data_IF_507337285355
#
_entry.id   IF_507337285355
#
_cell.length_a   1.000
_cell.length_b   1.000
_cell.length_c   1.000
_cell.angle_alpha   90.00
_cell.angle_beta   90.00
_cell.angle_gamma   90.00
#
_symmetry.space_group_name_H-M   'P 1'
#
loop_
_entity.id
_entity.type
_entity.pdbx_description
1 polymer ?
#
# COMPACT_ATOMS: atom_id res chain seq x y z
N UNK A 1 -11.93 -27.26 -57.78
CA UNK A 1 -12.08 -26.48 -56.09
C UNK A 1 -13.56 -27.62 -55.38
N UNK A 2 -14.01 -27.47 -55.94
CA UNK A 2 -15.38 -28.86 -55.05
C UNK A 2 -14.60 -29.86 -54.35
N UNK A 3 -13.59 -30.23 -54.82
CA UNK A 3 -13.17 -31.60 -54.38
C UNK A 3 -12.44 -31.59 -52.79
N UNK A 4 -12.03 -30.36 -52.05
CA UNK A 4 -11.30 -30.07 -51.06
C UNK A 4 -12.49 -29.52 -50.36
N UNK A 5 -13.31 -28.98 -50.61
CA UNK A 5 -14.50 -29.00 -49.28
C UNK A 5 -15.25 -30.49 -49.05
N UNK A 6 -14.92 -31.39 -49.44
CA UNK A 6 -15.74 -32.76 -49.38
C UNK A 6 -14.87 -33.20 -48.42
N UNK A 7 -13.68 -32.87 -47.95
CA UNK A 7 -12.72 -33.74 -47.30
C UNK A 7 -13.07 -33.48 -45.24
N UNK A 8 -14.04 -31.76 -45.03
CA UNK A 8 -14.08 -32.22 -43.86
C UNK A 8 -15.57 -32.36 -43.15
N UNK A 9 -16.67 -33.19 -43.79
CA UNK A 9 -17.56 -33.63 -44.04
C UNK A 9 -17.73 -35.11 -42.74
N UNK A 10 -16.56 -35.37 -42.38
CA UNK A 10 -16.40 -36.65 -41.71
C UNK A 10 -15.99 -37.05 -40.77
N UNK A 11 -15.80 -36.05 -39.58
CA UNK A 11 -15.23 -35.98 -38.91
C UNK A 11 -16.18 -36.50 -37.89
N UNK A 12 -16.29 -37.47 -36.96
CA UNK A 12 -17.24 -38.32 -35.81
C UNK A 12 -17.62 -37.03 -35.19
N UNK A 13 -18.74 -36.82 -34.67
CA UNK A 13 -19.68 -35.94 -33.94
C UNK A 13 -19.17 -35.29 -32.39
N UNK A 14 -18.40 -36.80 -31.97
CA UNK A 14 -17.28 -36.15 -30.77
C UNK A 14 -16.47 -35.77 -30.60
N UNK A 15 -15.62 -36.01 -32.12
CA UNK A 15 -14.38 -34.91 -32.03
C UNK A 15 -15.00 -33.19 -32.48
N UNK A 16 -15.90 -33.03 -32.61
CA UNK A 16 -15.95 -31.48 -32.87
C UNK A 16 -16.29 -30.77 -31.30
N UNK A 17 -17.08 -32.06 -30.64
CA UNK A 17 -17.28 -31.29 -29.28
C UNK A 17 -16.34 -31.71 -28.41
N UNK A 18 -15.33 -31.86 -28.40
CA UNK A 18 -13.62 -32.06 -27.96
C UNK A 18 -13.38 -30.86 -28.38
N UNK A 19 -13.44 -30.45 -29.89
CA UNK A 19 -12.69 -29.27 -30.23
C UNK A 19 -12.90 -27.87 -29.78
N UNK A 20 -14.25 -27.82 -29.22
CA UNK A 20 -14.63 -26.51 -28.97
C UNK A 20 -14.85 -26.27 -27.46
N UNK A 21 -14.85 -27.62 -26.57
CA UNK A 21 -14.72 -27.55 -25.49
C UNK A 21 -13.17 -26.86 -25.49
N UNK A 22 -12.20 -27.49 -25.79
CA UNK A 22 -10.52 -26.69 -25.77
C UNK A 22 -10.41 -25.38 -26.01
N UNK A 23 -11.11 -25.02 -27.19
CA UNK A 23 -11.34 -23.59 -27.69
C UNK A 23 -11.65 -22.61 -26.93
N UNK A 24 -13.06 -23.04 -25.86
CA UNK A 24 -13.69 -22.19 -24.85
C UNK A 24 -12.40 -22.32 -23.53
N UNK A 25 -12.15 -23.64 -23.17
CA UNK A 25 -11.21 -23.53 -22.24
C UNK A 25 -10.13 -22.38 -22.60
N UNK A 26 -9.47 -22.60 -23.69
CA UNK A 26 -8.31 -21.46 -23.71
C UNK A 26 -8.74 -19.81 -23.58
N UNK A 27 -9.87 -19.83 -24.19
CA UNK A 27 -10.70 -18.17 -24.04
C UNK A 27 -11.04 -17.61 -23.18
N UNK A 28 -11.62 -18.62 -21.87
CA UNK A 28 -11.42 -18.78 -20.95
C UNK A 28 -10.30 -17.97 -20.33
N UNK A 29 -9.25 -19.34 -20.05
CA UNK A 29 -7.77 -19.06 -19.64
C UNK A 29 -7.12 -17.37 -20.31
N UNK A 30 -7.21 -17.29 -21.74
CA UNK A 30 -6.46 -15.83 -21.49
C UNK A 30 -7.41 -15.12 -21.28
N UNK A 31 -8.94 -14.73 -21.50
CA UNK A 31 -9.70 -13.79 -20.50
C UNK A 31 -9.10 -13.85 -19.06
N UNK A 32 -9.06 -14.97 -18.58
CA UNK A 32 -8.42 -15.00 -16.86
C UNK A 32 -7.29 -14.16 -16.78
N UNK A 33 -6.40 -14.69 -17.55
CA UNK A 33 -4.48 -14.25 -17.86
C UNK A 33 -4.70 -12.94 -17.97
N UNK A 34 -5.69 -11.80 -19.06
CA UNK A 34 -5.17 -10.73 -19.47
C UNK A 34 -6.34 -9.73 -17.94
N UNK A 35 -7.44 -10.32 -17.72
CA UNK A 35 -7.79 -9.87 -16.25
C UNK A 35 -7.23 -10.06 -15.11
N UNK A 36 -6.10 -10.99 -15.06
CA UNK A 36 -5.55 -11.26 -13.66
C UNK A 36 -4.26 -9.88 -13.97
N UNK A 37 -3.46 -9.48 -15.08
CA UNK A 37 -2.73 -8.62 -15.21
C UNK A 37 -3.37 -6.86 -15.27
N UNK A 38 -4.34 -6.75 -15.64
CA UNK A 38 -4.96 -6.02 -16.05
C UNK A 38 -5.64 -5.48 -14.68
N UNK A 39 -6.22 -6.28 -13.66
CA UNK A 39 -6.82 -6.03 -12.40
C UNK A 39 -5.69 -6.16 -11.12
N UNK A 40 -4.69 -6.27 -10.98
CA UNK A 40 -4.00 -6.37 -10.01
C UNK A 40 -2.34 -5.44 -10.27
N UNK A 41 -2.79 -4.58 -10.83
CA UNK A 41 -2.24 -3.23 -10.71
C UNK A 41 -2.12 -3.03 -9.51
N UNK A 42 -1.35 -3.46 -8.58
CA UNK A 42 -0.78 -2.78 -7.54
C UNK A 42 -0.67 -1.74 -7.48
N UNK A 43 -1.31 -0.55 -6.67
CA UNK A 43 -0.65 1.17 -6.72
C UNK A 43 1.14 0.59 -6.05
N UNK A 44 1.65 1.28 -6.84
CA UNK A 44 2.85 1.19 -6.82
C UNK A 44 3.36 2.04 -5.39
N UNK A 45 3.78 1.59 -4.36
CA UNK A 45 3.53 2.03 -3.06
C UNK A 45 5.20 2.20 -2.41
N UNK A 46 6.26 1.92 -3.70
CA UNK A 46 7.52 1.94 -3.20
C UNK A 46 7.79 3.24 -3.58
N UNK A 47 8.52 4.31 -2.71
CA UNK A 47 8.95 5.66 -3.04
C UNK A 47 9.28 6.19 -1.42
N UNK A 48 9.39 7.76 -1.63
CA UNK A 48 9.40 8.43 -0.49
C UNK A 48 7.94 8.95 -0.12
N UNK A 49 7.95 9.05 1.67
CA UNK A 49 6.70 9.73 2.12
C UNK A 49 6.78 10.58 2.63
N UNK A 50 6.16 11.46 2.85
CA UNK A 50 5.90 12.84 3.58
C UNK A 50 4.62 12.16 4.78
N UNK A 51 4.75 11.94 5.93
CA UNK A 51 3.70 11.22 6.81
C UNK A 51 3.43 12.13 8.15
N UNK A 52 1.81 12.63 7.66
CA UNK A 52 1.64 13.26 9.01
C UNK A 52 0.80 12.64 10.16
N UNK A 53 1.05 12.52 11.30
CA UNK A 53 0.79 12.09 12.55
C UNK A 53 -0.05 12.79 13.25
N UNK A 54 -1.78 13.31 13.07
CA UNK A 54 -2.50 13.95 14.05
C UNK A 54 -2.80 13.22 15.24
N UNK A 55 -2.35 13.29 16.19
CA UNK A 55 -3.14 13.08 17.96
C UNK A 55 -3.98 13.76 17.90
N UNK A 56 -5.26 12.51 18.35
CA UNK A 56 -6.58 12.99 18.82
C UNK A 56 -6.52 12.76 20.55
N UNK A 57 -5.87 12.12 20.68
CA UNK A 57 -6.18 11.28 21.76
C UNK A 57 -4.48 10.75 22.56
N UNK A 58 -4.52 10.69 24.02
CA UNK A 58 -3.22 10.12 24.56
C UNK A 58 -3.24 10.09 25.37
N UNK A 59 -2.45 9.56 26.40
CA UNK A 59 -2.36 9.65 27.98
C UNK A 59 -1.23 10.70 28.46
N UNK A 60 -0.60 11.67 27.37
CA UNK A 60 0.12 12.53 28.11
C UNK A 60 -0.34 13.76 27.11
N UNK A 61 -1.12 14.48 27.62
CA UNK A 61 -1.61 15.80 27.43
C UNK A 61 -0.67 16.73 26.27
N UNK A 62 0.69 17.03 26.61
CA UNK A 62 1.50 17.75 25.59
C UNK A 62 1.00 16.91 24.18
N UNK A 63 1.08 16.09 23.90
CA UNK A 63 0.70 15.15 22.48
C UNK A 63 -0.44 15.56 22.44
N UNK A 64 -1.60 15.98 22.65
CA UNK A 64 -3.11 16.06 22.12
C UNK A 64 -3.52 17.49 21.01
N UNK A 65 -4.05 16.99 20.22
CA UNK A 65 -3.76 17.86 18.90
C UNK A 65 -2.04 18.37 18.06
N UNK A 66 -1.02 17.09 18.26
CA UNK A 66 0.02 17.57 18.33
C UNK A 66 0.03 16.74 16.49
N UNK A 67 1.14 17.28 15.75
CA UNK A 67 1.29 16.86 14.37
C UNK A 67 2.31 16.29 14.32
N UNK A 68 2.68 15.00 13.97
CA UNK A 68 4.36 14.51 14.02
C UNK A 68 4.29 14.27 12.79
N UNK A 69 5.67 14.96 12.30
CA UNK A 69 5.80 14.61 10.40
C UNK A 69 7.16 13.74 10.51
N UNK A 70 7.22 12.68 9.80
CA UNK A 70 8.46 11.81 9.04
C UNK A 70 8.05 11.73 8.04
N UNK A 71 9.40 11.49 7.40
CA UNK A 71 10.30 11.37 6.00
C UNK A 71 9.79 9.39 6.02
N UNK A 72 9.74 8.97 5.17
CA UNK A 72 9.95 7.67 5.12
C UNK A 72 10.08 7.10 3.70
N UNK A 73 10.70 6.09 3.79
CA UNK A 73 11.29 5.04 2.13
C UNK A 73 10.28 3.72 2.78
N UNK A 74 9.41 3.60 1.54
CA UNK A 74 8.77 2.33 1.58
C UNK A 74 9.58 1.77 0.17
N UNK A 75 9.55 0.37 0.46
CA UNK A 75 10.01 -0.52 -0.48
C UNK A 75 8.70 -1.86 -0.82
N UNK A 76 8.12 -2.22 -2.02
CA UNK A 76 6.87 -3.28 -1.55
C UNK A 76 7.66 -4.23 -2.51
N UNK A 77 7.27 -5.50 -2.16
CA UNK A 77 7.75 -6.95 -2.51
C UNK A 77 6.42 -7.38 -2.39
N UNK A 78 5.88 -7.53 -3.51
CA UNK A 78 4.48 -8.31 -3.83
C UNK A 78 3.66 -7.38 -2.42
N UNK A 79 2.77 -8.39 -2.48
CA UNK A 79 2.17 -7.81 -1.18
C UNK A 79 2.73 -7.23 0.28
N UNK A 80 3.97 -7.69 0.41
CA UNK A 80 4.77 -7.20 2.03
C UNK A 80 5.43 -5.79 1.81
N UNK A 81 5.41 -4.91 2.94
CA UNK A 81 6.11 -3.60 2.51
C UNK A 81 7.02 -3.58 3.84
N UNK A 82 8.24 -3.47 3.39
CA UNK A 82 9.48 -2.68 4.20
C UNK A 82 9.63 -1.34 4.21
N UNK A 83 10.63 -0.74 5.03
CA UNK A 83 11.29 0.90 5.21
C UNK A 83 11.59 1.31 5.91
N UNK A 84 11.94 2.15 5.76
CA UNK A 84 13.12 3.08 6.79
C UNK A 84 12.15 4.41 6.93
N UNK A 85 12.35 5.08 7.87
CA UNK A 85 11.66 6.52 8.21
C UNK A 85 12.86 7.43 9.20
N UNK A 86 12.16 8.37 9.37
CA UNK A 86 12.74 9.71 10.23
C UNK A 86 11.44 10.08 10.76
N UNK A 87 11.85 10.80 11.94
CA UNK A 87 10.92 12.07 12.11
C UNK A 87 11.41 13.00 12.18
N UNK A 88 11.16 14.02 11.57
CA UNK A 88 11.48 15.37 10.51
C UNK A 88 11.01 16.97 11.50
N UNK A 89 9.99 16.58 12.10
CA UNK A 89 9.12 17.55 12.44
C UNK A 89 7.98 17.58 13.32
N UNK A 90 7.87 18.17 14.40
CA UNK A 90 7.20 18.02 15.39
C UNK A 90 6.13 19.53 15.62
N UNK A 91 4.87 19.48 15.33
CA UNK A 91 4.28 20.33 15.72
C UNK A 91 2.87 20.93 16.71
N UNK A 92 2.94 21.69 17.75
CA UNK A 92 1.37 21.64 18.42
C UNK A 92 0.86 23.11 18.19
N UNK A 93 0.15 23.18 18.91
CA UNK A 93 -0.78 24.49 19.14
C UNK A 93 0.43 25.80 19.06
N UNK A 94 1.37 25.79 20.11
CA UNK A 94 2.30 26.80 20.08
C UNK A 94 3.34 27.02 19.45
N UNK A 95 3.95 25.71 19.02
CA UNK A 95 5.42 25.33 19.20
C UNK A 95 5.57 24.78 17.86
N UNK A 96 6.48 24.77 16.35
CA UNK A 96 6.42 24.18 15.53
C UNK A 96 8.33 23.94 15.51
N UNK A 97 8.68 22.48 15.65
CA UNK A 97 9.74 22.17 15.71
C UNK A 97 10.50 21.16 14.43
N UNK A 98 11.37 21.67 13.77
CA UNK A 98 12.04 21.08 12.66
C UNK A 98 13.40 20.44 13.32
N UNK A 99 13.39 19.05 13.39
CA UNK A 99 14.60 18.65 13.30
C UNK A 99 15.70 19.01 13.00
N UNK A 100 16.87 19.57 13.43
CA UNK A 100 18.13 18.98 12.60
C UNK A 100 18.43 17.63 12.17
N UNK A 101 18.96 17.28 11.00
CA UNK A 101 19.49 15.80 10.55
C UNK A 101 19.86 15.05 11.91
N UNK A 102 20.97 15.01 12.15
CA UNK A 102 21.91 14.56 13.33
C UNK A 102 20.74 14.58 14.74
N UNK A 103 19.52 14.86 14.81
CA UNK A 103 18.58 15.10 15.73
C UNK A 103 17.29 13.86 15.70
N UNK A 104 17.16 13.95 14.69
CA UNK A 104 15.81 12.52 14.21
C UNK A 104 15.84 11.52 14.59
N UNK A 105 14.77 10.84 15.01
CA UNK A 105 14.72 9.29 15.72
C UNK A 105 14.30 8.92 14.18
N UNK A 106 14.67 7.73 13.94
CA UNK A 106 15.13 6.89 13.03
C UNK A 106 13.73 5.58 13.30
N UNK A 107 13.20 4.84 12.13
CA UNK A 107 11.99 4.20 12.37
C UNK A 107 12.02 2.89 11.67
N UNK A 108 12.21 1.80 11.82
CA UNK A 108 11.84 0.32 10.82
C UNK A 108 10.54 0.60 10.66
N UNK A 109 10.28 0.17 9.25
CA UNK A 109 8.30 0.17 8.95
C UNK A 109 8.89 -1.67 8.24
N UNK A 110 7.53 -1.81 8.79
CA UNK A 110 6.98 -3.34 8.18
C UNK A 110 5.49 -3.37 8.09
N UNK A 111 4.96 -3.85 6.68
CA UNK A 111 3.92 -3.90 6.79
C UNK A 111 3.35 -5.35 5.42
N UNK A 112 1.96 -4.36 4.98
CA UNK A 112 1.30 -6.02 4.19
C UNK A 112 -0.39 -4.84 3.66
N UNK A 113 -0.38 -5.33 2.08
CA UNK A 113 -1.18 -4.51 1.47
C UNK A 113 -2.35 -5.61 1.55
N UNK A 114 -3.50 -5.52 1.38
CA UNK A 114 -5.04 -6.51 1.52
C UNK A 114 -5.42 -5.55 0.27
N UNK A 115 -5.48 -6.62 -0.93
CA UNK A 115 -6.12 -6.20 -2.15
C UNK A 115 -7.79 -6.35 -1.81
N UNK A 116 -8.42 -5.26 -2.44
CA UNK A 116 -9.74 -5.37 -2.58
C UNK A 116 -10.18 -5.11 -4.18
N UNK A 117 -11.30 -6.25 -4.91
CA UNK A 117 -11.57 -5.80 -6.31
C UNK A 117 -12.77 -4.97 -6.68
N UNK A 118 -13.42 -4.49 -5.63
CA UNK A 118 -14.35 -3.13 -5.58
C UNK A 118 -14.13 -1.69 -4.95
N UNK A 119 -13.20 -1.94 -4.31
CA UNK A 119 -13.05 -0.66 -3.34
C UNK A 119 -11.18 -0.40 -3.35
N UNK A 120 -11.06 0.73 -2.56
CA UNK A 120 -9.85 0.87 -2.29
C UNK A 120 -8.82 0.23 -1.33
N UNK A 121 -7.47 -0.40 -2.42
CA UNK A 121 -6.83 -1.03 -1.54
C UNK A 121 -6.26 -1.01 -0.40
N UNK A 122 -6.42 -1.96 1.16
CA UNK A 122 -5.89 -1.71 2.39
C UNK A 122 -4.33 -1.67 2.81
N UNK A 123 -3.58 -0.61 3.59
CA UNK A 123 -2.71 -0.79 3.59
C UNK A 123 -2.59 -1.04 5.15
N UNK A 124 -1.80 -2.05 5.77
CA UNK A 124 -1.33 -2.28 7.42
C UNK A 124 0.12 -2.07 7.53
N UNK A 125 0.76 -1.07 8.12
CA UNK A 125 2.46 -0.98 8.46
C UNK A 125 2.47 -0.92 10.44
N UNK A 126 3.29 -1.44 10.32
CA UNK A 126 4.08 -1.05 11.98
C UNK A 126 5.32 -0.52 11.42
N UNK A 127 5.15 0.56 12.68
CA UNK A 127 6.64 1.54 12.60
C UNK A 127 6.83 1.39 13.73
N UNK A 128 8.63 1.11 13.93
CA UNK A 128 9.10 0.64 15.15
C UNK A 128 10.22 2.17 15.12
N UNK A 129 9.93 2.99 16.34
CA UNK A 129 10.75 4.15 16.46
C UNK A 129 12.01 3.93 17.53
N UNK A 130 12.95 4.26 17.22
CA UNK A 130 13.56 4.13 18.65
C UNK A 130 14.31 6.22 18.55
N UNK A 131 13.08 6.20 19.81
CA UNK A 131 12.91 7.23 20.07
C UNK A 131 14.03 7.84 21.38
N UNK A 132 14.15 9.32 21.36
CA UNK A 132 15.59 9.46 22.58
C UNK A 132 15.89 8.62 24.11
N UNK A 133 14.71 8.97 24.43
CA UNK A 133 14.14 8.48 25.73
C UNK A 133 13.70 6.85 25.85
N UNK A 134 12.93 6.43 24.68
CA UNK A 134 12.33 4.78 24.74
C UNK A 134 11.81 4.51 23.25
N UNK A 135 11.80 3.12 23.52
CA UNK A 135 11.54 1.97 21.56
C UNK A 135 9.49 2.47 21.65
N UNK A 136 9.07 3.10 20.74
CA UNK A 136 7.73 2.94 20.51
C UNK A 136 7.71 2.13 19.42
N UNK A 137 5.98 1.71 19.04
CA UNK A 137 5.83 0.90 18.37
C UNK A 137 4.31 1.43 17.93
N UNK A 138 4.34 2.03 16.83
CA UNK A 138 3.03 2.23 15.84
C UNK A 138 2.42 1.77 14.61
N UNK A 139 1.29 1.09 15.02
CA UNK A 139 0.15 0.55 14.13
C UNK A 139 -0.61 1.34 12.97
N UNK A 140 -0.67 1.29 11.81
CA UNK A 140 -0.77 2.20 11.15
C UNK A 140 -1.86 1.36 10.19
N UNK A 141 -3.49 1.71 9.80
CA UNK A 141 -4.15 1.30 8.94
C UNK A 141 -4.72 2.82 7.99
N UNK A 142 -4.36 1.72 7.04
CA UNK A 142 -4.91 3.41 5.20
C UNK A 142 -5.55 2.42 4.57
N UNK A 143 -6.03 3.39 3.76
CA UNK A 143 -6.80 3.52 2.29
C UNK A 143 -5.96 3.86 1.19
N UNK A 144 -5.89 3.25 0.54
CA UNK A 144 -4.60 3.84 -0.64
C UNK A 144 -5.62 4.18 -1.88
N UNK A 145 -6.50 5.66 -1.23
CA UNK A 145 -6.87 6.39 -2.05
C UNK A 145 -6.30 6.19 -3.93
N UNK A 146 -4.81 6.46 -3.90
CA UNK A 146 -4.28 6.69 -5.36
C UNK A 146 -2.78 6.09 -5.13
N UNK A 147 -1.61 6.55 -6.02
CA UNK A 147 -0.52 5.91 -5.82
C UNK A 147 0.21 7.35 -5.38
N UNK A 148 -0.60 7.83 -4.92
CA UNK A 148 0.73 9.38 -4.63
C UNK A 148 -0.22 9.89 -3.12
N UNK A 149 -0.87 9.09 -2.52
CA UNK A 149 -2.14 9.34 -0.85
C UNK A 149 -2.84 8.05 -0.31
N UNK A 150 -2.50 8.06 0.65
CA UNK A 150 -2.88 7.19 1.69
C UNK A 150 -3.59 8.27 2.91
N UNK A 151 -4.69 7.41 3.36
CA UNK A 151 -5.01 8.23 4.66
C UNK A 151 -5.75 7.00 5.65
N UNK A 152 -5.84 7.35 6.84
CA UNK A 152 -6.40 6.44 7.90
C UNK A 152 -6.23 6.83 9.13
N UNK A 153 -5.67 6.27 9.80
CA UNK A 153 -5.70 5.82 11.44
C UNK A 153 -4.45 4.96 12.23
N UNK A 154 -4.11 5.68 13.21
CA UNK A 154 -3.12 4.93 14.26
C UNK A 154 -2.99 4.73 15.33
N UNK A 155 -2.52 4.09 16.39
CA UNK A 155 -2.27 3.28 17.15
C UNK A 155 -0.70 3.58 17.54
N UNK A 156 -0.14 4.04 18.70
CA UNK A 156 1.17 4.11 19.18
C UNK A 156 1.47 3.72 20.59
N UNK A 157 2.16 3.09 21.27
CA UNK A 157 2.62 2.73 22.18
C UNK A 157 3.55 4.15 23.26
N UNK A 158 3.56 5.16 22.11
CA UNK A 158 3.87 6.92 22.30
C UNK A 158 3.06 6.87 22.87
N UNK A 159 3.00 7.26 24.43
CA UNK A 159 2.40 7.62 25.19
C UNK A 159 0.80 7.48 25.09
N UNK A 160 0.64 6.24 24.78
CA UNK A 160 -0.77 5.75 24.33
C UNK A 160 -1.50 6.07 23.29
N UNK A 161 -1.29 6.62 22.23
CA UNK A 161 -0.98 8.02 21.42
C UNK A 161 -2.00 7.30 20.18
N UNK A 162 -3.39 7.77 19.84
CA UNK A 162 -4.05 7.43 18.79
C UNK A 162 -4.77 8.64 17.90
N UNK A 163 -5.00 8.53 16.42
CA UNK A 163 -5.33 9.61 15.70
C UNK A 163 -5.19 9.16 14.07
N UNK A 164 -5.56 10.22 13.62
CA UNK A 164 -5.62 10.38 12.07
C UNK A 164 -4.50 10.31 11.30
N UNK A 165 -3.88 9.80 10.51
CA UNK A 165 -2.48 9.80 9.87
C UNK A 165 -2.60 10.07 8.18
N UNK A 166 -1.83 10.78 7.55
CA UNK A 166 -2.00 10.92 5.80
C UNK A 166 -0.46 11.11 5.24
N UNK A 167 -0.78 10.11 4.27
CA UNK A 167 0.43 10.10 3.32
C UNK A 167 0.69 10.57 2.19
N UNK A 168 1.48 11.53 1.96
CA UNK A 168 1.55 11.78 0.39
C UNK A 168 2.78 11.85 -0.38
N UNK A 169 2.84 11.59 -1.07
CA UNK A 169 4.11 11.11 -2.19
C UNK A 169 5.28 12.11 -1.84
N UNK A 170 6.02 12.27 -2.01
CA UNK A 170 7.26 13.23 -2.21
C UNK A 170 7.86 12.95 -3.93
N UNK A 171 7.22 13.59 -4.64
CA UNK A 171 7.81 13.86 -6.00
C UNK A 171 9.23 14.59 -6.05
N UNK A 172 9.96 13.65 -6.64
CA UNK A 172 11.47 13.94 -6.99
C UNK A 172 10.93 14.91 -8.06
N UNK A 173 11.13 16.64 -7.74
CA UNK A 173 11.36 17.57 -8.60
C UNK A 173 12.58 17.01 -9.64
N UNK A 174 12.77 17.08 -11.20
CA UNK A 174 13.34 16.89 -12.19
C UNK A 174 14.53 18.20 -11.64
#
# INVERSE_FOLDING_TARGET
MKSVVRKLRGLPSHFKGISENIISAILIAIIFGLWNDYLYKVDRLSGRWKVEFYVENTEYNPYKGMTATHEIFLIQNGLGISGLGEKVAEETNSESIAYHPSKRSHSEISGTITYKFFSDNLVDLTLKEDGLIRKSSTFVHLVAESSDSMSGTFFSTAANSKGAVSFKRIQYGQ
#
